data_IF_676338780062
#
_entry.id   IF_676338780062
#
_cell.length_a   1.000
_cell.length_b   1.000
_cell.length_c   1.000
_cell.angle_alpha   90.00
_cell.angle_beta   90.00
_cell.angle_gamma   90.00
#
_symmetry.space_group_name_H-M   'P 1'
#
loop_
_entity.id
_entity.type
_entity.pdbx_description
1 polymer ?
#
# COMPACT_ATOMS: atom_id res chain seq x y z
N UNK A 1 -26.63 8.54 -7.92
CA UNK A 1 -25.78 7.41 -8.21
C UNK A 1 -24.74 6.95 -6.62
N UNK A 2 -24.83 6.47 -5.75
CA UNK A 2 -23.31 6.74 -4.47
C UNK A 2 -23.34 5.19 -4.80
N UNK A 3 -21.70 4.60 -4.61
CA UNK A 3 -20.88 3.92 -5.14
C UNK A 3 -21.53 2.40 -3.92
N UNK A 4 -22.79 2.71 -3.63
CA UNK A 4 -23.40 1.84 -2.30
C UNK A 4 -24.03 0.84 -3.45
N UNK A 5 -24.68 1.35 -4.71
CA UNK A 5 -25.32 0.30 -5.49
C UNK A 5 -24.92 -0.98 -6.18
N UNK A 6 -23.38 -1.30 -6.51
CA UNK A 6 -22.79 -2.18 -7.10
C UNK A 6 -22.64 -3.34 -6.11
N UNK A 7 -22.55 -2.97 -4.91
CA UNK A 7 -21.71 -3.89 -4.32
C UNK A 7 -20.85 -4.03 -3.45
N UNK A 8 -20.27 -2.44 -3.74
CA UNK A 8 -18.39 -2.24 -3.44
C UNK A 8 -18.62 -1.63 -2.33
N UNK A 9 -18.58 -2.08 -1.00
CA UNK A 9 -18.12 -0.81 0.19
C UNK A 9 -17.16 -0.77 0.09
N UNK A 10 -17.28 0.79 -0.21
CA UNK A 10 -15.83 1.55 -0.14
C UNK A 10 -15.05 1.51 1.34
N UNK A 11 -13.55 1.19 0.97
CA UNK A 11 -12.78 1.36 2.35
C UNK A 11 -12.05 2.55 2.63
N UNK A 12 -12.52 3.60 3.31
CA UNK A 12 -11.55 4.81 3.97
C UNK A 12 -10.49 4.76 4.95
N UNK A 13 -9.52 5.17 5.11
CA UNK A 13 -8.71 5.12 6.59
C UNK A 13 -8.38 6.62 6.21
N UNK A 14 -8.07 7.08 7.32
CA UNK A 14 -7.03 8.62 8.01
C UNK A 14 -6.09 8.12 8.35
N UNK A 15 -4.84 8.20 7.92
CA UNK A 15 -3.22 8.15 8.21
C UNK A 15 -3.15 9.37 8.94
N UNK A 16 -2.23 9.24 10.11
CA UNK A 16 -1.79 10.67 10.77
C UNK A 16 0.08 10.76 10.00
N UNK A 17 0.48 11.85 10.17
CA UNK A 17 1.98 11.64 9.66
C UNK A 17 2.80 10.41 10.65
N UNK A 18 2.72 10.06 11.52
CA UNK A 18 3.34 9.06 12.23
C UNK A 18 3.40 7.63 11.69
N UNK A 19 1.62 7.21 11.93
CA UNK A 19 1.36 6.35 11.15
C UNK A 19 2.03 5.92 9.81
N UNK A 20 1.98 7.26 9.15
CA UNK A 20 2.93 7.11 7.58
C UNK A 20 3.87 6.96 7.77
N UNK A 21 5.05 7.53 8.61
CA UNK A 21 6.15 7.28 8.72
C UNK A 21 6.61 5.80 8.95
N UNK A 22 5.40 5.20 10.68
CA UNK A 22 5.76 3.51 11.04
C UNK A 22 5.40 2.98 9.41
N UNK A 23 4.74 3.37 8.66
CA UNK A 23 4.46 2.27 7.81
C UNK A 23 5.14 2.36 6.07
N UNK A 24 6.03 3.74 6.18
CA UNK A 24 6.94 3.55 5.31
C UNK A 24 8.59 2.70 5.53
N UNK A 25 8.43 2.53 6.90
CA UNK A 25 9.63 1.44 7.68
C UNK A 25 9.29 0.15 7.39
N UNK A 26 8.33 -0.07 7.50
CA UNK A 26 7.24 -1.35 7.45
C UNK A 26 7.30 -1.95 6.11
N UNK A 27 7.26 -1.20 4.95
CA UNK A 27 7.51 -1.46 3.75
C UNK A 27 8.80 -1.48 2.97
N UNK A 28 9.46 -0.86 3.71
CA UNK A 28 11.15 -0.96 3.31
C UNK A 28 11.89 -2.26 4.11
N UNK A 29 11.52 -2.75 5.07
CA UNK A 29 11.71 -3.94 5.87
C UNK A 29 10.64 -4.94 5.05
N UNK A 30 9.69 -4.89 4.94
CA UNK A 30 8.69 -5.99 3.83
C UNK A 30 9.29 -6.34 3.10
N UNK A 31 9.65 -5.09 2.36
CA UNK A 31 10.43 -5.10 0.51
C UNK A 31 12.33 -5.69 0.70
N UNK A 32 12.84 -5.86 1.95
CA UNK A 32 14.01 -6.38 2.05
C UNK A 32 14.52 -8.02 2.53
N UNK A 33 13.01 -8.20 3.08
CA UNK A 33 12.69 -9.51 3.67
C UNK A 33 11.88 -10.27 3.08
N UNK A 34 10.83 -9.89 1.48
CA UNK A 34 10.14 -10.38 1.65
C UNK A 34 10.39 -11.74 0.58
N UNK A 35 10.25 -12.88 0.88
CA UNK A 35 10.68 -13.76 -0.22
C UNK A 35 9.33 -13.65 -1.37
N UNK A 36 9.78 -13.56 -2.48
CA UNK A 36 9.17 -13.87 -3.67
C UNK A 36 7.94 -14.92 -3.99
N UNK A 37 8.71 -15.82 -3.35
CA UNK A 37 7.74 -17.42 -3.30
C UNK A 37 6.47 -17.20 -2.11
N UNK A 38 6.36 -16.57 -1.30
CA UNK A 38 5.40 -16.81 -0.29
C UNK A 38 4.13 -15.72 -0.71
N UNK A 39 4.69 -14.85 -2.05
CA UNK A 39 3.47 -14.40 -2.70
C UNK A 39 2.46 -15.06 -3.51
N UNK A 40 1.59 -16.05 -2.81
CA UNK A 40 0.88 -16.66 -3.16
C UNK A 40 -0.48 -16.27 -4.65
N UNK A 41 0.32 -15.78 -4.99
CA UNK A 41 -0.67 -15.03 -6.43
C UNK A 41 -0.80 -15.60 -7.55
N UNK A 42 -2.08 -16.31 -7.82
CA UNK A 42 -2.53 -17.90 -8.58
C UNK A 42 -2.50 -17.37 -10.30
N UNK A 43 -1.05 -16.20 -10.76
CA UNK A 43 -1.24 -16.19 -11.74
C UNK A 43 0.17 -15.85 -12.17
N UNK A 44 0.57 -15.63 -13.52
CA UNK A 44 1.88 -15.71 -14.21
C UNK A 44 2.35 -14.31 -14.17
N UNK A 45 3.61 -13.93 -13.93
CA UNK A 45 4.18 -12.50 -13.51
C UNK A 45 3.70 -11.57 -12.14
N UNK A 46 2.57 -12.37 -11.64
CA UNK A 46 2.12 -11.65 -10.55
C UNK A 46 2.80 -11.25 -9.15
N UNK A 47 4.50 -12.13 -9.21
CA UNK A 47 5.22 -12.16 -8.03
C UNK A 47 5.83 -10.53 -8.58
N UNK A 48 6.52 -10.30 -9.95
CA UNK A 48 6.71 -8.98 -10.36
C UNK A 48 5.46 -7.80 -10.38
N UNK A 49 4.49 -8.01 -10.63
CA UNK A 49 3.37 -7.17 -10.41
C UNK A 49 3.32 -6.93 -8.84
N UNK A 50 3.35 -7.56 -8.12
CA UNK A 50 3.41 -7.20 -6.39
C UNK A 50 4.27 -6.56 -5.88
N UNK A 51 5.45 -6.95 -6.62
CA UNK A 51 6.32 -6.26 -6.03
C UNK A 51 6.39 -5.28 -6.87
N UNK A 52 6.38 -4.73 -7.85
CA UNK A 52 6.36 -3.63 -8.52
C UNK A 52 5.49 -2.54 -7.54
N UNK A 53 3.91 -3.01 -7.17
CA UNK A 53 3.01 -1.68 -6.55
C UNK A 53 3.55 -1.68 -5.41
N UNK A 54 4.17 -2.70 -4.20
CA UNK A 54 4.97 -2.52 -3.02
C UNK A 54 5.94 -1.87 -3.20
N UNK A 55 7.15 -1.51 -4.06
CA UNK A 55 7.59 -0.76 -4.47
C UNK A 55 7.26 0.84 -5.00
N UNK A 56 6.27 0.79 -5.61
CA UNK A 56 5.80 2.34 -5.85
C UNK A 56 4.87 2.37 -4.47
N UNK A 57 4.12 1.95 -3.46
CA UNK A 57 3.79 2.16 -2.53
C UNK A 57 4.91 2.97 -1.17
N UNK A 58 6.36 1.97 -1.31
CA UNK A 58 7.03 2.21 -0.51
C UNK A 58 7.60 4.12 -0.71
N UNK A 59 7.70 3.75 -2.11
CA UNK A 59 8.15 5.75 -2.49
C UNK A 59 7.98 6.31 -2.26
N UNK A 60 6.80 6.12 -2.36
CA UNK A 60 4.99 7.34 -2.20
C UNK A 60 5.28 7.66 -0.36
N UNK A 61 5.06 6.64 0.06
CA UNK A 61 5.14 6.90 2.02
C UNK A 61 6.40 7.68 2.50
N UNK A 62 7.35 7.04 1.85
CA UNK A 62 8.90 7.47 2.37
C UNK A 62 8.97 9.19 1.98
N UNK A 63 7.95 9.55 0.71
CA UNK A 63 8.24 10.67 0.28
C UNK A 63 7.27 11.61 0.90
N UNK A 64 5.67 11.32 1.85
CA UNK A 64 5.19 11.72 2.64
C UNK A 64 5.89 11.72 4.19
N UNK A 65 6.10 10.65 4.54
CA UNK A 65 7.07 10.97 5.89
C UNK A 65 7.99 11.80 6.04
N UNK A 66 8.59 11.81 4.61
CA UNK A 66 9.86 13.06 4.49
C UNK A 66 9.16 14.53 4.97
N UNK A 67 8.30 14.65 3.96
CA UNK A 67 7.64 16.13 4.52
C UNK A 67 6.62 16.46 5.28
N UNK A 68 6.34 15.10 6.15
CA UNK A 68 5.58 15.29 7.46
C UNK A 68 4.38 15.26 7.10
N UNK A 69 3.37 14.37 6.02
CA UNK A 69 2.57 14.65 5.58
C UNK A 69 1.36 13.21 6.32
N UNK A 70 0.80 13.40 6.37
CA UNK A 70 -0.41 12.01 6.48
C UNK A 70 -1.10 11.50 4.88
N UNK A 71 -2.04 11.04 5.10
CA UNK A 71 -2.58 9.94 3.79
C UNK A 71 -4.08 9.52 4.36
N UNK A 72 -5.06 10.08 3.31
CA UNK A 72 -6.12 9.58 3.48
C UNK A 72 -6.13 8.21 2.07
N UNK A 73 -6.33 7.25 2.39
CA UNK A 73 -6.58 6.24 1.54
C UNK A 73 -8.03 5.84 1.80
N UNK A 74 -8.46 6.00 0.35
CA UNK A 74 -9.54 5.33 -0.39
C UNK A 74 -9.61 3.97 -1.54
N UNK A 75 -10.28 3.01 -1.06
CA UNK A 75 -11.05 2.27 -2.14
C UNK A 75 -12.06 2.71 -2.04
N UNK A 76 -13.47 2.72 -3.29
CA UNK A 76 -13.96 2.64 -3.46
C UNK A 76 -14.91 2.50 -4.93
#
# INVERSE_FOLDING_TARGET
MTFVDLGWIGFRRVLDPDEVAAIANDLELALAEADPTLIDCRFDGATDYVRSYMTAARDFTRSLATRGEGLVYLIG
#
